data_IF_979585535118
#
_entry.id   IF_979585535118
#
_cell.length_a   1.000
_cell.length_b   1.000
_cell.length_c   1.000
_cell.angle_alpha   90.00
_cell.angle_beta   90.00
_cell.angle_gamma   90.00
#
_symmetry.space_group_name_H-M   'P 1'
#
loop_
_entity.id
_entity.type
_entity.pdbx_description
1 polymer ?
#
# COMPACT_ATOMS: atom_id res chain seq x y z
N UNK A 1 11.67 -13.88 -8.92
CA UNK A 1 11.35 -12.23 -8.71
C UNK A 1 12.21 -11.05 -8.52
N UNK A 2 12.38 -10.51 -9.92
CA UNK A 2 13.44 -8.97 -10.36
C UNK A 2 12.94 -8.44 -8.58
N UNK A 3 13.76 -8.08 -7.73
CA UNK A 3 13.51 -6.97 -6.65
C UNK A 3 13.22 -5.46 -7.84
N UNK A 4 12.01 -5.06 -6.85
CA UNK A 4 12.07 -3.35 -7.51
C UNK A 4 12.88 -2.42 -7.26
N UNK A 5 13.41 -2.05 -8.14
CA UNK A 5 14.27 -1.07 -8.56
C UNK A 5 13.68 0.58 -7.80
N UNK A 6 14.49 1.19 -7.20
CA UNK A 6 13.66 2.51 -6.58
C UNK A 6 13.98 3.62 -7.24
N UNK A 7 13.69 5.18 -7.39
CA UNK A 7 14.41 6.14 -7.27
C UNK A 7 15.05 7.03 -6.19
N UNK A 8 15.78 7.42 -6.97
CA UNK A 8 16.10 8.89 -5.77
C UNK A 8 16.81 10.04 -6.73
N UNK A 9 16.34 11.04 -5.38
CA UNK A 9 16.50 12.58 -5.62
C UNK A 9 17.13 13.24 -4.27
N UNK A 10 18.50 13.54 -5.28
CA UNK A 10 19.59 14.43 -4.35
C UNK A 10 19.67 15.83 -4.17
N UNK A 11 19.09 16.83 -3.56
CA UNK A 11 19.83 17.79 -3.76
C UNK A 11 21.15 18.56 -3.04
N UNK A 12 22.05 18.29 -3.97
CA UNK A 12 23.52 18.97 -3.76
C UNK A 12 23.33 20.42 -4.44
N UNK A 13 24.39 21.09 -2.84
CA UNK A 13 24.23 22.64 -3.96
C UNK A 13 26.02 22.86 -4.11
N UNK A 14 27.23 21.94 -3.50
CA UNK A 14 28.52 21.78 -3.83
C UNK A 14 28.71 20.83 -5.05
N UNK A 15 29.71 21.67 -5.39
CA UNK A 15 29.77 21.27 -7.18
C UNK A 15 30.91 19.65 -6.63
N UNK A 16 31.58 20.05 -5.74
CA UNK A 16 32.64 18.89 -5.27
C UNK A 16 31.96 17.39 -5.15
N UNK A 17 31.02 17.73 -3.93
CA UNK A 17 30.02 16.58 -3.71
C UNK A 17 29.44 16.17 -4.90
N UNK A 18 28.64 16.77 -5.89
CA UNK A 18 28.15 16.29 -6.93
C UNK A 18 28.90 15.58 -7.51
N UNK A 19 30.02 16.13 -8.23
CA UNK A 19 30.85 15.02 -8.52
C UNK A 19 31.49 14.04 -8.37
N UNK A 20 31.85 13.79 -6.61
CA UNK A 20 31.77 12.89 -6.08
C UNK A 20 31.02 11.77 -6.19
N UNK A 21 29.73 11.98 -5.90
CA UNK A 21 28.25 11.08 -6.11
C UNK A 21 27.87 11.00 -7.71
N UNK A 22 28.26 11.80 -8.47
CA UNK A 22 28.30 11.08 -10.09
C UNK A 22 29.69 10.17 -10.21
N UNK A 23 30.63 10.60 -10.75
CA UNK A 23 31.79 9.63 -10.40
C UNK A 23 31.58 7.75 -9.81
N UNK A 24 30.77 7.98 -8.58
CA UNK A 24 29.84 6.71 -7.96
C UNK A 24 28.65 6.23 -8.76
N UNK A 25 28.21 6.91 -9.07
CA UNK A 25 26.76 6.89 -9.20
C UNK A 25 26.24 5.64 -9.73
N UNK A 26 27.24 4.52 -10.42
CA UNK A 26 26.94 3.37 -10.79
C UNK A 26 26.61 1.95 -9.85
N UNK A 27 28.29 2.09 -8.84
CA UNK A 27 28.05 1.73 -7.44
C UNK A 27 26.59 1.74 -6.17
N UNK A 28 26.49 3.67 -6.25
CA UNK A 28 25.15 3.26 -5.56
C UNK A 28 23.86 3.33 -6.47
N UNK A 29 23.77 3.09 -7.24
CA UNK A 29 22.98 2.17 -8.13
C UNK A 29 22.65 0.80 -7.89
N UNK A 30 23.79 0.43 -8.13
CA UNK A 30 24.11 -1.30 -7.76
C UNK A 30 23.79 -1.94 -6.07
N UNK A 31 24.48 -0.79 -5.24
CA UNK A 31 24.28 -1.36 -4.07
C UNK A 31 23.03 -0.96 -3.35
N UNK A 32 22.62 0.48 -3.51
CA UNK A 32 21.23 0.56 -2.88
C UNK A 32 19.77 0.15 -4.34
N UNK A 33 19.90 -0.71 -4.94
CA UNK A 33 19.11 -0.65 -6.23
C UNK A 33 18.24 0.34 -6.65
N UNK A 34 18.88 1.44 -6.85
CA UNK A 34 18.27 2.49 -7.18
C UNK A 34 18.06 2.00 -8.83
N UNK A 35 17.11 2.53 -10.00
CA UNK A 35 17.39 2.63 -11.11
C UNK A 35 17.62 3.39 -11.58
N UNK A 36 17.34 5.28 -10.97
CA UNK A 36 17.59 6.23 -11.66
C UNK A 36 17.95 7.29 -10.26
N UNK A 37 19.04 8.27 -10.84
CA UNK A 37 19.69 9.32 -9.50
C UNK A 37 19.55 10.43 -9.92
N UNK A 38 18.11 10.97 -9.40
CA UNK A 38 18.71 12.48 -9.81
C UNK A 38 18.89 13.48 -8.83
N UNK A 39 20.20 14.60 -9.90
CA UNK A 39 20.92 14.97 -8.50
C UNK A 39 21.03 16.78 -9.24
N UNK A 40 20.94 17.34 -8.33
CA UNK A 40 21.17 19.16 -8.38
C UNK A 40 20.89 20.05 -7.71
N UNK A 41 21.39 21.12 -7.65
CA UNK A 41 20.97 22.03 -6.56
C UNK A 41 19.01 22.83 -6.37
N UNK A 42 18.60 22.39 -7.97
CA UNK A 42 17.07 22.50 -7.93
C UNK A 42 16.35 21.46 -7.67
N UNK A 43 16.45 19.98 -7.52
CA UNK A 43 16.19 18.94 -7.33
C UNK A 43 15.01 19.13 -6.55
N UNK A 44 13.88 18.87 -6.84
CA UNK A 44 12.67 19.14 -5.83
C UNK A 44 12.46 17.85 -4.90
N UNK A 45 11.95 17.74 -3.81
CA UNK A 45 11.37 16.68 -2.83
C UNK A 45 10.12 16.21 -3.67
N UNK A 46 10.04 14.87 -4.37
CA UNK A 46 8.88 13.98 -4.42
C UNK A 46 7.95 13.81 -3.48
N UNK A 47 6.56 13.62 -3.81
CA UNK A 47 5.32 13.96 -2.92
C UNK A 47 5.77 12.54 -2.60
N UNK A 48 5.69 12.54 -0.92
CA UNK A 48 5.80 10.62 0.00
C UNK A 48 6.68 9.95 -0.28
N UNK A 49 7.90 11.03 0.13
CA UNK A 49 9.19 10.49 0.37
C UNK A 49 9.98 10.34 1.43
N UNK A 50 10.53 9.41 1.78
CA UNK A 50 11.83 9.02 3.35
C UNK A 50 12.18 10.31 2.52
N UNK A 51 13.16 10.93 3.53
CA UNK A 51 13.58 11.48 3.75
C UNK A 51 15.11 11.25 4.50
N UNK A 52 16.73 11.69 4.18
CA UNK A 52 17.58 11.77 4.91
C UNK A 52 18.22 13.00 4.94
N UNK A 53 19.26 13.59 5.27
CA UNK A 53 20.06 14.65 5.67
C UNK A 53 21.41 14.11 5.60
N UNK A 54 22.31 14.61 4.91
CA UNK A 54 23.62 14.84 5.46
C UNK A 54 24.57 15.31 5.09
N UNK A 55 25.03 16.01 6.14
CA UNK A 55 25.44 17.48 5.86
C UNK A 55 24.16 18.87 5.11
N UNK A 56 25.22 19.08 3.99
CA UNK A 56 24.31 19.72 2.95
C UNK A 56 23.54 18.88 2.02
N UNK A 57 23.25 17.59 2.20
CA UNK A 57 22.97 16.94 1.12
C UNK A 57 21.62 16.67 1.58
N UNK A 58 20.09 17.00 0.54
CA UNK A 58 19.39 16.32 0.96
C UNK A 58 19.21 15.16 -0.08
N UNK A 59 18.46 13.59 0.89
CA UNK A 59 18.46 12.89 0.18
C UNK A 59 16.65 12.21 -0.27
N UNK A 60 15.98 12.09 -1.19
CA UNK A 60 14.49 11.29 -0.66
C UNK A 60 14.52 10.34 -1.60
N UNK A 61 14.12 9.55 -1.38
CA UNK A 61 13.29 7.96 -2.32
C UNK A 61 11.99 8.29 -1.98
N UNK A 62 11.10 8.40 -2.97
CA UNK A 62 9.28 8.07 -3.24
C UNK A 62 8.77 6.77 -2.40
N UNK A 63 8.07 6.55 -1.86
CA UNK A 63 7.49 5.62 -1.23
C UNK A 63 6.87 5.34 -2.29
N UNK A 64 5.88 6.00 -3.24
CA UNK A 64 5.28 5.51 -4.31
C UNK A 64 6.00 4.41 -4.95
N UNK A 65 5.46 3.31 -5.46
CA UNK A 65 6.17 2.49 -6.42
C UNK A 65 6.84 0.99 -5.52
N UNK A 66 6.83 1.39 -4.43
CA UNK A 66 8.03 0.38 -3.15
C UNK A 66 6.82 -0.71 -2.89
N UNK A 67 6.35 -0.19 -2.48
CA UNK A 67 4.84 -1.13 -2.23
C UNK A 67 3.81 -0.95 -3.48
N UNK A 68 3.97 -1.72 -4.35
CA UNK A 68 2.50 -1.83 -4.82
C UNK A 68 1.28 -1.42 -4.86
N UNK A 69 0.76 -0.32 -4.53
CA UNK A 69 -0.61 0.12 -3.89
C UNK A 69 -1.46 -0.50 -4.67
N UNK A 70 -1.54 -0.31 -6.13
CA UNK A 70 -2.61 -0.68 -6.92
C UNK A 70 -2.16 -2.14 -6.68
N UNK A 71 -1.15 -3.07 -7.09
CA UNK A 71 -1.43 -4.60 -6.69
C UNK A 71 -1.89 -4.90 -5.59
N UNK A 72 -1.73 -3.99 -4.54
CA UNK A 72 -2.22 -4.15 -3.28
C UNK A 72 -4.19 -4.30 -2.90
N UNK A 73 -4.08 -3.04 -3.55
CA UNK A 73 -5.60 -2.38 -3.41
C UNK A 73 -6.20 -3.17 -3.92
N UNK A 74 -5.20 -4.16 -5.56
CA UNK A 74 -6.30 -5.38 -6.12
C UNK A 74 -6.34 -6.63 -5.19
N UNK A 75 -5.48 -6.48 -4.89
CA UNK A 75 -5.27 -8.22 -3.77
C UNK A 75 -6.62 -7.69 -2.65
N UNK A 76 -6.81 -6.66 -1.86
CA UNK A 76 -7.45 -6.20 -1.00
C UNK A 76 -9.24 -6.52 -1.34
N UNK A 77 -9.42 -5.62 -3.02
CA UNK A 77 -10.44 -5.89 -3.61
C UNK A 77 -11.14 -7.40 -3.92
N UNK A 78 -10.24 -7.96 -4.28
CA UNK A 78 -9.94 -9.23 -4.67
C UNK A 78 -11.04 -10.26 -3.18
N UNK A 79 -9.85 -10.05 -1.83
CA UNK A 79 -10.27 -10.43 -1.12
C UNK A 79 -11.73 -9.78 -0.46
N UNK A 80 -12.30 -8.41 -0.58
CA UNK A 80 -13.67 -8.07 -0.43
C UNK A 80 -14.55 -8.59 -1.17
N UNK A 81 -14.36 -9.22 -2.45
CA UNK A 81 -15.18 -9.50 -3.12
C UNK A 81 -15.49 -11.15 -3.23
N UNK A 82 -14.36 -11.85 -2.44
CA UNK A 82 -14.91 -13.35 -2.12
C UNK A 82 -15.51 -13.63 -0.78
N UNK A 83 -15.38 -12.55 0.04
CA UNK A 83 -16.10 -12.67 1.64
C UNK A 83 -17.48 -12.09 1.01
N UNK A 84 -17.55 -10.93 -0.33
CA UNK A 84 -18.99 -10.30 0.07
C UNK A 84 -19.68 -11.84 -0.47
N UNK A 85 -19.24 -12.53 -1.40
CA UNK A 85 -19.79 -13.41 -1.98
C UNK A 85 -20.27 -14.64 -0.78
N UNK A 86 -19.50 -14.87 -0.10
CA UNK A 86 -19.60 -15.93 0.68
C UNK A 86 -20.36 -15.20 2.10
N UNK A 87 -20.54 -14.02 2.23
CA UNK A 87 -22.05 -13.05 3.19
C UNK A 87 -23.33 -13.41 2.50
N UNK A 88 -22.86 -13.22 1.13
CA UNK A 88 -24.03 -13.32 0.34
C UNK A 88 -24.93 -14.61 0.45
N UNK A 89 -23.75 -15.84 0.60
CA UNK A 89 -24.52 -17.31 0.11
C UNK A 89 -24.90 -17.27 2.15
N UNK A 90 -24.08 -17.01 3.03
CA UNK A 90 -25.03 -17.31 4.08
C UNK A 90 -26.38 -16.73 4.67
N UNK A 91 -26.40 -15.18 4.21
CA UNK A 91 -27.46 -14.28 4.36
C UNK A 91 -28.65 -14.71 3.33
N UNK A 92 -28.60 -15.57 2.38
CA UNK A 92 -29.41 -16.35 1.88
C UNK A 92 -29.69 -17.46 2.69
N UNK A 93 -28.99 -18.28 3.33
CA UNK A 93 -29.25 -19.39 4.07
C UNK A 93 -30.40 -18.97 4.84
N UNK A 94 -29.78 -18.23 5.54
CA UNK A 94 -30.42 -17.34 6.81
C UNK A 94 -31.81 -16.78 6.75
N UNK A 95 -32.35 -16.36 5.51
CA UNK A 95 -33.24 -15.75 4.93
C UNK A 95 -34.23 -16.55 4.40
N UNK A 96 -33.97 -17.92 4.24
CA UNK A 96 -34.54 -18.79 4.51
C UNK A 96 -35.54 -19.84 5.43
N UNK A 97 -36.76 -19.34 5.46
CA UNK A 97 -37.88 -20.00 6.57
C UNK A 97 -37.78 -21.60 6.75
N UNK A 98 -37.40 -22.23 5.43
CA UNK A 98 -37.12 -23.42 5.31
C UNK A 98 -36.17 -24.24 6.28
N UNK A 99 -34.97 -23.22 5.62
CA UNK A 99 -33.84 -23.72 6.58
C UNK A 99 -33.59 -23.54 7.64
N UNK A 100 -34.01 -22.29 8.34
CA UNK A 100 -34.35 -22.26 9.61
C UNK A 100 -35.49 -22.91 10.69
N UNK A 101 -36.63 -23.45 9.77
CA UNK A 101 -37.44 -24.51 10.23
C UNK A 101 -36.70 -25.86 10.37
N UNK A 102 -36.04 -26.37 9.59
CA UNK A 102 -35.40 -27.65 9.11
C UNK A 102 -34.02 -27.71 9.49
N UNK A 103 -33.08 -27.06 9.82
CA UNK A 103 -31.83 -27.55 10.42
C UNK A 103 -31.79 -26.86 11.69
N UNK A 104 -30.95 -27.69 12.04
CA UNK A 104 -30.19 -28.16 13.77
C UNK A 104 -29.96 -26.70 14.39
N UNK A 105 -30.54 -26.41 15.27
CA UNK A 105 -29.80 -24.97 16.26
C UNK A 105 -28.66 -24.89 15.62
N UNK A 106 -27.61 -25.62 16.07
CA UNK A 106 -25.96 -25.80 15.96
C UNK A 106 -25.62 -25.32 14.57
N UNK A 107 -25.77 -25.63 13.56
CA UNK A 107 -26.26 -25.06 11.97
C UNK A 107 -26.74 -23.95 12.19
N UNK A 108 -27.73 -23.43 12.55
CA UNK A 108 -28.38 -22.00 12.33
C UNK A 108 -27.23 -21.33 12.91
N UNK A 109 -26.77 -21.40 14.28
CA UNK A 109 -26.14 -20.18 15.39
C UNK A 109 -24.64 -20.26 14.53
N UNK A 110 -24.02 -21.31 14.10
CA UNK A 110 -22.80 -21.55 13.42
C UNK A 110 -23.15 -20.26 12.17
N UNK A 111 -23.94 -20.62 11.12
CA UNK A 111 -24.29 -19.76 10.02
C UNK A 111 -24.52 -18.14 10.09
N UNK A 112 -25.18 -18.19 11.65
CA UNK A 112 -24.94 -16.68 12.12
C UNK A 112 -23.94 -16.08 12.32
N UNK A 113 -22.68 -16.97 13.39
CA UNK A 113 -21.67 -16.64 13.63
C UNK A 113 -20.44 -16.43 12.55
N UNK A 114 -20.72 -17.05 11.47
CA UNK A 114 -19.91 -16.99 9.76
C UNK A 114 -19.86 -15.28 9.42
N UNK A 115 -21.96 -15.31 9.37
CA UNK A 115 -22.17 -13.73 8.88
C UNK A 115 -21.96 -12.93 9.46
N UNK A 116 -21.40 -13.11 11.29
CA UNK A 116 -20.85 -11.63 11.48
C UNK A 116 -19.21 -11.55 11.15
N UNK A 117 -18.79 -12.71 11.47
CA UNK A 117 -16.98 -12.49 11.08
C UNK A 117 -16.99 -11.80 9.80
N UNK A 118 -17.53 -12.71 8.92
CA UNK A 118 -17.18 -12.31 7.49
C UNK A 118 -18.06 -10.81 7.63
N UNK A 119 -18.88 -9.77 8.10
CA UNK A 119 -19.58 -8.85 8.59
C UNK A 119 -17.85 -8.10 9.36
N UNK A 120 -17.61 -8.11 9.93
CA UNK A 120 -16.46 -7.41 10.90
C UNK A 120 -15.16 -7.69 9.76
N UNK A 121 -14.93 -8.60 8.99
CA UNK A 121 -13.36 -9.00 8.01
C UNK A 121 -13.54 -7.78 7.41
N UNK A 122 -14.91 -7.93 6.67
CA UNK A 122 -15.05 -6.34 5.25
C UNK A 122 -14.67 -5.33 5.38
N UNK A 123 -15.26 -4.80 7.67
CA UNK A 123 -15.18 -3.61 7.56
C UNK A 123 -13.48 -3.31 7.43
N UNK A 124 -12.78 -4.41 8.63
CA UNK A 124 -11.70 -4.51 8.62
C UNK A 124 -10.85 -4.37 7.12
N UNK A 125 -11.09 -4.67 5.98
CA UNK A 125 -10.68 -4.85 4.53
C UNK A 125 -10.91 -3.58 4.21
N UNK A 126 -12.10 -2.83 4.18
CA UNK A 126 -12.45 -1.76 3.53
C UNK A 126 -11.97 -0.83 4.11
N UNK A 127 -11.63 -0.69 5.53
CA UNK A 127 -10.71 0.74 6.02
C UNK A 127 -9.25 0.14 5.41
N UNK A 128 -9.19 -0.79 5.46
CA UNK A 128 -7.79 -0.94 5.01
C UNK A 128 -7.47 -0.21 3.71
N UNK A 129 -8.62 -0.55 2.41
CA UNK A 129 -8.67 0.00 1.18
C UNK A 129 -8.82 1.32 0.95
N UNK A 130 -8.96 2.32 2.22
CA UNK A 130 -9.47 3.40 2.38
C UNK A 130 -7.95 4.27 2.57
N UNK A 131 -7.39 3.69 3.64
CA UNK A 131 -5.90 4.31 4.01
C UNK A 131 -4.86 3.99 2.94
N UNK A 132 -5.39 3.28 1.70
CA UNK A 132 -4.58 3.01 0.67
C UNK A 132 -4.81 4.24 -0.56
N UNK A 133 -6.42 4.53 -0.20
CA UNK A 133 -6.35 5.91 -1.48
C UNK A 133 -5.81 7.32 -0.92
N UNK A 134 -4.83 7.65 -2.22
CA UNK A 134 -4.61 9.20 -1.80
C UNK A 134 -5.55 10.45 -0.61
N UNK A 135 -4.93 10.04 -0.07
CA UNK A 135 -5.62 11.22 1.30
C UNK A 135 -5.68 12.24 0.77
N UNK A 136 -6.82 13.05 0.31
CA UNK A 136 -6.60 14.81 0.25
C UNK A 136 -5.72 15.36 1.63
N UNK A 137 -4.82 15.61 1.64
CA UNK A 137 -4.14 16.12 3.15
C UNK A 137 -4.58 17.57 3.10
N UNK A 138 -5.71 17.69 4.23
CA UNK A 138 -5.86 19.34 4.54
C UNK A 138 -4.90 20.00 4.49
N UNK A 139 -4.70 20.86 3.59
CA UNK A 139 -3.58 21.45 3.17
C UNK A 139 -3.81 22.92 4.75
N UNK A 140 -3.37 23.19 5.85
CA UNK A 140 -3.82 23.98 6.98
C UNK A 140 -2.72 25.58 5.63
N UNK A 141 -3.29 25.79 5.27
CA UNK A 141 -3.95 27.35 5.24
C UNK A 141 -3.01 27.83 6.18
#
# INVERSE_FOLDING_TARGET
>A
APQKKIEAFLKIRKKDQLKTIDANATYIRNLARVSRIEMGPDVGKPISSASAVIGEIEIWVPLKGLIDLNKERKRIMRQISRIEEELKRAKKKLKNKEFLSKAPEKVVTKEREKEKEFKERLKKLRKNLESLQPQKRKRYS
#
